data_IF_723259669086
#
_entry.id   IF_723259669086
#
_cell.length_a   1.000
_cell.length_b   1.000
_cell.length_c   1.000
_cell.angle_alpha   90.00
_cell.angle_beta   90.00
_cell.angle_gamma   90.00
#
_symmetry.space_group_name_H-M   'P 1'
#
loop_
_entity.id
_entity.type
_entity.pdbx_description
1 polymer ?
#
# COMPACT_ATOMS: atom_id res chain seq x y z
N UNK A 1 -0.64 -11.00 2.40
CA UNK A 1 -1.60 -11.87 2.84
C UNK A 1 -2.66 -11.26 1.43
N UNK A 2 -3.77 -12.10 1.28
CA UNK A 2 -5.02 -11.91 0.67
C UNK A 2 -5.98 -11.10 1.48
N UNK A 3 -7.21 -10.45 1.12
CA UNK A 3 -8.28 -9.94 1.55
C UNK A 3 -8.50 -9.62 0.58
N UNK A 4 -9.92 -8.40 1.26
CA UNK A 4 -11.32 -8.40 0.51
C UNK A 4 -10.83 -7.16 -0.24
N UNK A 5 -10.12 -6.03 0.08
CA UNK A 5 -9.22 -4.94 -1.09
C UNK A 5 -8.13 -5.45 -2.01
N UNK A 6 -7.52 -6.90 -1.72
CA UNK A 6 -6.65 -7.66 -2.79
C UNK A 6 -7.94 -7.92 -3.99
N UNK A 7 -8.62 -8.86 -3.36
CA UNK A 7 -10.10 -9.66 -4.44
C UNK A 7 -10.66 -8.67 -5.35
N UNK A 8 -10.82 -7.45 -4.60
CA UNK A 8 -11.52 -6.11 -5.66
C UNK A 8 -10.60 -5.73 -6.69
N UNK A 9 -9.42 -5.19 -5.86
CA UNK A 9 -8.75 -4.76 -6.93
C UNK A 9 -8.18 -5.82 -7.95
N UNK A 10 -8.11 -6.92 -7.84
CA UNK A 10 -7.94 -8.34 -8.53
C UNK A 10 -9.27 -8.22 -10.28
N UNK A 11 -10.75 -7.86 -9.51
CA UNK A 11 -12.00 -8.14 -9.84
C UNK A 11 -11.76 -6.57 -10.89
N UNK A 12 -11.78 -5.54 -10.06
CA UNK A 12 -11.52 -4.47 -11.19
C UNK A 12 -10.22 -3.57 -10.73
N UNK A 13 -9.41 -3.38 -11.72
CA UNK A 13 -8.12 -2.60 -11.02
C UNK A 13 -8.25 -1.21 -11.44
N UNK A 14 -8.98 -0.69 -11.14
CA UNK A 14 -9.32 0.98 -11.27
C UNK A 14 -9.27 1.50 -9.95
N UNK A 15 -8.02 2.22 -9.47
CA UNK A 15 -8.33 2.65 -7.95
C UNK A 15 -8.45 4.14 -7.92
N UNK A 16 -8.17 4.72 -6.52
CA UNK A 16 -7.91 6.01 -6.36
C UNK A 16 -7.56 6.35 -5.20
N UNK A 17 -5.78 7.28 -4.71
CA UNK A 17 -5.63 6.60 -3.87
C UNK A 17 -5.14 8.47 -3.63
N UNK A 18 -5.45 8.63 -1.96
CA UNK A 18 -5.76 10.19 -1.92
C UNK A 18 -4.31 10.04 -0.38
N UNK A 19 -3.20 11.39 -0.74
CA UNK A 19 -2.41 11.02 -0.07
C UNK A 19 -2.49 12.67 0.67
N UNK A 20 -2.50 13.08 2.04
CA UNK A 20 -2.36 14.37 2.64
C UNK A 20 -1.65 14.78 3.37
N UNK A 21 -0.97 16.03 3.27
CA UNK A 21 -0.10 16.65 4.51
C UNK A 21 -0.84 18.14 4.95
N UNK A 22 -0.34 18.43 6.40
CA UNK A 22 -0.84 18.88 7.04
C UNK A 22 0.34 20.38 7.04
N UNK A 23 0.08 21.86 6.44
CA UNK A 23 0.26 22.91 6.38
C UNK A 23 0.73 23.37 7.59
N UNK A 24 1.66 25.05 7.26
CA UNK A 24 1.30 25.77 8.59
C UNK A 24 -0.02 26.14 8.90
N UNK A 25 -0.30 26.55 9.69
CA UNK A 25 -1.86 27.07 10.54
C UNK A 25 -2.95 26.10 9.88
N UNK A 26 -3.50 26.51 9.31
CA UNK A 26 -4.79 25.24 8.80
C UNK A 26 -4.45 25.00 7.44
N UNK A 27 -3.40 25.54 6.38
CA UNK A 27 -2.91 25.12 5.57
C UNK A 27 -2.96 23.51 5.29
N UNK A 28 -3.21 23.04 4.10
CA UNK A 28 -2.93 21.78 3.66
C UNK A 28 -2.67 21.70 2.73
N UNK A 29 -1.96 20.40 1.89
CA UNK A 29 -1.88 19.76 0.86
C UNK A 29 -2.68 18.63 0.80
N UNK A 30 -2.87 17.81 -0.27
CA UNK A 30 -3.62 16.62 -1.07
C UNK A 30 -3.23 16.26 -2.33
N UNK A 31 -3.10 15.60 -2.51
CA UNK A 31 -2.47 14.51 -3.85
C UNK A 31 -3.73 13.76 -4.04
N UNK A 32 -4.48 13.56 -5.10
CA UNK A 32 -5.46 12.20 -5.62
C UNK A 32 -4.58 11.72 -6.87
N UNK A 33 -4.51 10.30 -6.72
CA UNK A 33 -3.92 9.96 -7.70
C UNK A 33 -5.45 8.89 -8.45
N UNK A 34 -5.57 8.86 -9.92
CA UNK A 34 -5.95 8.01 -10.15
C UNK A 34 -5.55 6.81 -11.17
N UNK A 35 -5.19 5.75 -10.29
CA UNK A 35 -4.37 4.56 -10.81
C UNK A 35 -5.04 3.12 -11.14
N UNK A 36 -3.70 2.43 -11.48
CA UNK A 36 -4.39 0.73 -11.74
C UNK A 36 -3.19 0.06 -11.07
N UNK A 37 -4.15 -0.64 -9.93
CA UNK A 37 -3.50 -2.01 -9.73
C UNK A 37 -2.99 -2.57 -10.21
N UNK A 38 -1.74 -3.03 -9.87
CA UNK A 38 -0.71 -3.92 -10.30
C UNK A 38 -0.16 -5.02 -9.60
N UNK A 39 -0.29 -6.58 -9.14
CA UNK A 39 0.38 -7.10 -8.87
C UNK A 39 2.04 -7.76 -9.08
N UNK A 40 2.79 -7.64 -8.38
CA UNK A 40 4.18 -7.82 -8.14
C UNK A 40 4.36 -9.15 -8.00
N UNK A 41 4.14 -10.53 -8.93
CA UNK A 41 4.27 -11.91 -8.49
C UNK A 41 6.02 -11.87 -8.12
N UNK A 42 6.15 -12.84 -7.38
CA UNK A 42 7.59 -13.59 -6.99
C UNK A 42 8.16 -13.97 -8.44
N UNK A 43 9.01 -13.45 -9.41
CA UNK A 43 9.61 -13.32 -11.03
C UNK A 43 10.82 -12.86 -11.04
N UNK A 44 11.41 -13.07 -11.28
CA UNK A 44 13.37 -12.80 -11.43
C UNK A 44 13.06 -11.18 -11.50
N UNK A 45 11.80 -10.78 -12.83
CA UNK A 45 11.69 -9.30 -13.44
C UNK A 45 11.23 -8.44 -12.46
N UNK A 46 10.61 -8.92 -11.03
CA UNK A 46 10.15 -8.17 -10.10
C UNK A 46 10.95 -8.25 -8.65
N UNK A 47 11.98 -8.57 -8.87
CA UNK A 47 12.81 -8.91 -7.12
C UNK A 47 13.15 -7.94 -7.02
N UNK A 48 14.18 -6.81 -7.82
CA UNK A 48 14.44 -5.36 -7.15
C UNK A 48 13.44 -4.62 -6.73
N UNK A 49 12.48 -4.84 -7.40
CA UNK A 49 10.99 -3.77 -7.28
C UNK A 49 10.66 -3.87 -5.90
N UNK A 50 10.69 -5.59 -5.48
CA UNK A 50 10.14 -5.97 -4.20
C UNK A 50 10.93 -5.96 -2.90
N UNK A 51 12.39 -6.11 -3.33
CA UNK A 51 13.09 -5.82 -2.08
C UNK A 51 13.79 -4.21 -2.14
N UNK A 52 13.23 -3.44 -3.07
CA UNK A 52 13.08 -1.83 -2.56
C UNK A 52 12.21 -1.41 -1.47
N UNK A 53 10.91 -1.60 -1.83
CA UNK A 53 9.70 -1.55 -1.52
C UNK A 53 9.65 -2.25 0.28
N UNK A 54 9.95 -3.63 0.27
CA UNK A 54 10.14 -4.09 1.34
C UNK A 54 11.51 -3.34 2.21
N UNK A 55 12.49 -2.85 1.69
CA UNK A 55 13.47 -1.75 2.25
C UNK A 55 13.04 -0.61 2.67
N UNK A 56 11.88 -0.19 1.59
CA UNK A 56 11.37 1.08 2.53
C UNK A 56 9.99 1.10 3.60
N UNK A 57 9.30 0.12 3.07
CA UNK A 57 8.46 -0.58 4.03
C UNK A 57 8.54 -1.03 5.39
N UNK A 58 9.38 -1.74 5.73
CA UNK A 58 9.66 -2.37 6.74
C UNK A 58 10.12 -1.98 7.95
N UNK A 59 10.90 -0.35 7.42
CA UNK A 59 10.83 0.37 8.58
C UNK A 59 9.84 1.36 8.84
N UNK A 60 9.12 0.75 9.01
CA UNK A 60 7.53 1.32 9.41
C UNK A 60 7.58 0.81 10.64
N UNK A 61 6.89 1.23 11.76
CA UNK A 61 6.75 -0.10 12.92
C UNK A 61 5.76 -1.20 12.12
N UNK A 62 5.27 -2.28 12.57
CA UNK A 62 4.43 -3.17 12.29
C UNK A 62 2.85 -2.86 12.80
N UNK A 63 2.67 -1.81 12.54
CA UNK A 63 1.19 -1.33 13.09
C UNK A 63 0.22 -1.73 12.33
N UNK A 64 0.60 -1.94 11.39
CA UNK A 64 -0.38 -2.51 10.41
C UNK A 64 -0.62 -4.04 10.46
N UNK A 65 0.59 -4.67 10.76
CA UNK A 65 0.67 -6.37 10.96
C UNK A 65 -0.78 -6.43 12.08
N UNK A 66 -1.39 -7.35 12.40
CA UNK A 66 -2.72 -8.16 12.90
C UNK A 66 -1.85 -8.70 14.13
N UNK A 67 -1.72 -7.89 15.53
CA UNK A 67 -0.15 -8.50 16.23
C UNK A 67 -0.97 -10.38 16.66
N UNK A 68 -0.16 -10.88 16.25
CA UNK A 68 -0.61 -12.60 16.22
C UNK A 68 -0.38 -13.14 18.13
N UNK A 69 -1.38 -12.49 18.16
CA UNK A 69 -1.91 -12.74 20.03
C UNK A 69 -3.15 -13.28 19.82
N UNK A 70 -3.37 -14.81 19.80
CA UNK A 70 -4.29 -15.80 19.52
C UNK A 70 -3.93 -16.67 20.02
N UNK A 71 -3.57 -17.15 21.31
CA UNK A 71 -2.66 -18.05 21.77
C UNK A 71 -3.36 -19.83 21.37
N UNK A 72 -4.01 -19.87 20.47
CA UNK A 72 -4.58 -20.94 20.38
C UNK A 72 -4.76 -21.15 18.70
N UNK A 73 -4.20 -20.44 17.87
CA UNK A 73 -4.19 -20.61 16.63
C UNK A 73 -2.82 -20.98 16.06
N UNK A 74 -1.73 -21.76 15.18
CA UNK A 74 -0.32 -21.74 14.78
C UNK A 74 -0.40 -20.56 14.62
N UNK A 75 0.68 -19.72 14.59
CA UNK A 75 1.23 -18.11 14.41
C UNK A 75 0.98 -18.10 12.85
N UNK A 76 0.07 -17.54 12.62
CA UNK A 76 0.08 -16.62 11.22
C UNK A 76 0.76 -15.46 11.25
N UNK A 77 2.09 -15.88 11.81
CA UNK A 77 3.56 -14.89 11.42
C UNK A 77 4.25 -15.74 10.84
N UNK A 78 4.98 -14.71 9.58
CA UNK A 78 6.16 -14.91 9.08
C UNK A 78 5.53 -15.78 7.69
N UNK A 79 4.64 -16.99 7.47
CA UNK A 79 4.53 -17.82 6.82
C UNK A 79 3.53 -17.27 5.31
N UNK A 80 2.66 -16.39 5.68
CA UNK A 80 1.33 -16.42 4.90
C UNK A 80 2.17 -15.09 3.43
N UNK A 81 2.01 -15.73 2.38
CA UNK A 81 3.09 -15.06 0.90
C UNK A 81 1.90 -13.84 1.26
N UNK A 82 2.89 -13.01 1.21
CA UNK A 82 2.82 -11.19 1.16
C UNK A 82 2.40 -11.27 -0.28
N UNK A 83 1.62 -9.99 -0.37
CA UNK A 83 1.16 -9.70 -2.07
C UNK A 83 1.85 -8.18 -2.15
N UNK A 84 2.74 -8.37 -2.73
CA UNK A 84 3.57 -7.20 -3.38
C UNK A 84 2.61 -6.92 -4.24
N UNK A 85 2.46 -5.23 -4.54
CA UNK A 85 1.71 -4.60 -5.48
C UNK A 85 2.26 -3.13 -5.67
N UNK A 86 1.84 -2.63 -6.53
CA UNK A 86 2.56 -1.48 -7.06
C UNK A 86 0.96 -0.51 -7.96
N UNK A 87 0.86 0.74 -7.39
CA UNK A 87 -0.44 1.49 -8.10
C UNK A 87 -0.01 2.23 -9.55
N UNK A 88 -0.06 2.10 -10.40
CA UNK A 88 0.73 2.76 -11.81
C UNK A 88 -0.02 4.14 -11.65
N UNK A 89 0.11 5.33 -11.52
CA UNK A 89 -0.12 6.47 -11.53
C UNK A 89 -0.64 6.88 -13.38
N UNK A 90 -1.94 7.06 -13.17
CA UNK A 90 -2.32 7.06 -14.87
C UNK A 90 -2.99 8.79 -14.66
N UNK A 91 -3.41 9.07 -13.78
CA UNK A 91 -3.74 10.94 -13.77
C UNK A 91 -3.33 11.02 -12.17
N UNK A 92 -2.69 12.27 -11.61
CA UNK A 92 -2.66 12.95 -10.70
C UNK A 92 -3.37 14.37 -10.84
N UNK A 93 -3.84 14.83 -9.65
CA UNK A 93 -4.10 16.24 -9.08
C UNK A 93 -3.83 16.37 -7.79
N UNK A 94 -4.02 17.45 -8.00
CA UNK A 94 -3.46 18.39 -6.14
C UNK A 94 -4.22 19.84 -5.86
N UNK A 95 -4.21 19.80 -4.78
CA UNK A 95 -5.03 20.68 -4.20
C UNK A 95 -4.08 21.24 -2.78
N UNK A 96 -4.53 22.85 -2.61
CA UNK A 96 -3.27 23.64 -1.55
C UNK A 96 -4.47 24.29 -1.38
N UNK A 97 -4.86 24.70 0.27
CA UNK A 97 -4.87 25.37 0.84
C UNK A 97 -3.84 25.92 1.93
N UNK A 98 -3.87 27.59 1.54
CA UNK A 98 -3.01 28.28 2.15
C UNK A 98 -3.82 29.33 3.15
N UNK A 99 -3.82 29.62 4.38
CA UNK A 99 -3.74 30.92 5.67
C UNK A 99 -4.00 32.00 4.72
#
# INVERSE_FOLDING_TARGET
MPGKKIDWMRANPLVSVQVGERGQGRGWRSVVVDGRYEELPDRIGHKLERDHAWAMLSKHAAWWEPGALKPLMPAVSDSAPHVFFRILIQQVSGREASE
#
